data_IF_894217592101
#
_entry.id   IF_894217592101
#
_cell.length_a   1.000
_cell.length_b   1.000
_cell.length_c   1.000
_cell.angle_alpha   90.00
_cell.angle_beta   90.00
_cell.angle_gamma   90.00
#
_symmetry.space_group_name_H-M   'P 1'
#
loop_
_entity.id
_entity.type
_entity.pdbx_description
1 polymer ?
#
# COMPACT_ATOMS: atom_id res chain seq x y z
N UNK A 1 95.33 42.08 22.62
CA UNK A 1 96.00 41.87 24.40
C UNK A 1 94.57 40.74 24.85
N UNK A 2 94.93 39.97 25.30
CA UNK A 2 94.30 39.12 26.23
C UNK A 2 92.44 38.56 26.09
N UNK A 3 92.69 37.01 25.48
CA UNK A 3 92.16 36.42 25.67
C UNK A 3 91.63 36.22 27.20
N UNK A 4 90.70 35.41 27.90
CA UNK A 4 90.00 33.89 27.47
C UNK A 4 88.20 33.75 28.65
N UNK A 5 88.13 32.78 27.85
CA UNK A 5 86.97 31.97 28.50
C UNK A 5 85.82 31.80 28.83
N UNK A 6 84.69 31.23 29.43
CA UNK A 6 84.18 30.14 29.51
C UNK A 6 82.51 29.68 29.90
N UNK A 7 82.43 28.80 29.07
CA UNK A 7 81.06 27.31 29.65
C UNK A 7 80.03 28.39 30.62
N UNK A 8 78.93 27.29 29.60
CA UNK A 8 78.08 26.42 29.62
C UNK A 8 76.58 26.84 30.74
N UNK A 9 75.65 26.79 30.18
CA UNK A 9 74.40 26.20 31.15
C UNK A 9 73.06 26.56 31.49
N UNK A 10 72.04 26.17 30.60
CA UNK A 10 70.50 25.94 31.16
C UNK A 10 69.70 26.64 31.67
N UNK A 11 68.36 26.94 31.39
CA UNK A 11 67.30 26.05 30.87
C UNK A 11 65.68 26.59 30.89
N UNK A 12 65.36 26.46 29.51
CA UNK A 12 64.03 26.44 29.54
C UNK A 12 62.93 27.12 30.08
N UNK A 13 62.54 28.12 29.16
CA UNK A 13 60.87 27.99 28.82
C UNK A 13 60.02 28.92 28.83
N UNK A 14 58.97 28.69 27.74
CA UNK A 14 57.84 29.55 27.16
C UNK A 14 57.36 30.50 27.25
N UNK A 15 56.57 31.44 26.40
CA UNK A 15 55.43 31.13 25.44
C UNK A 15 54.92 31.59 24.86
N UNK A 16 54.28 31.84 23.12
CA UNK A 16 53.36 32.60 23.23
C UNK A 16 53.58 33.89 22.46
N UNK A 17 53.00 34.32 20.56
CA UNK A 17 51.73 34.52 20.31
C UNK A 17 51.79 34.77 18.89
N UNK A 18 51.27 34.19 17.68
CA UNK A 18 51.52 34.39 16.39
C UNK A 18 50.10 33.88 16.07
N UNK A 19 49.58 35.13 15.38
CA UNK A 19 48.05 34.29 14.90
C UNK A 19 48.18 34.72 13.23
N UNK A 20 47.11 32.80 13.29
CA UNK A 20 47.51 32.93 11.74
C UNK A 20 45.52 33.09 11.27
N UNK A 21 45.70 33.67 10.46
CA UNK A 21 44.52 33.79 9.93
C UNK A 21 44.12 32.56 8.46
N UNK A 22 43.09 31.73 9.10
CA UNK A 22 42.35 30.89 8.32
C UNK A 22 41.53 31.39 7.22
N UNK A 23 41.90 31.76 5.92
CA UNK A 23 40.54 31.83 4.83
C UNK A 23 40.06 30.40 4.67
N UNK A 24 38.66 29.39 5.43
CA UNK A 24 38.39 28.87 5.13
C UNK A 24 36.96 28.74 3.48
N UNK A 25 37.26 28.35 2.84
CA UNK A 25 36.45 28.15 1.56
C UNK A 25 35.45 27.05 1.56
N UNK A 26 33.96 28.08 2.26
CA UNK A 26 32.93 27.01 2.34
C UNK A 26 32.68 26.81 0.45
N UNK A 27 32.77 25.41 0.85
CA UNK A 27 31.96 24.56 -0.38
C UNK A 27 30.60 24.50 -0.38
N UNK A 28 29.73 25.36 -0.51
CA UNK A 28 28.24 24.83 -0.50
C UNK A 28 27.96 23.68 -0.65
N UNK A 29 27.36 22.33 0.00
CA UNK A 29 27.13 21.15 -0.74
C UNK A 29 25.76 21.47 -1.47
N UNK A 30 25.18 21.08 -2.49
CA UNK A 30 24.04 21.24 -3.08
C UNK A 30 23.18 20.42 -2.08
N UNK A 31 21.92 20.86 -1.37
CA UNK A 31 21.09 20.26 -0.85
C UNK A 31 20.83 19.22 -1.36
N UNK A 32 20.83 18.09 -0.21
CA UNK A 32 20.53 16.67 -0.34
C UNK A 32 19.09 16.52 -0.78
N UNK A 33 18.94 15.97 -1.79
CA UNK A 33 17.21 15.97 -2.11
C UNK A 33 17.56 14.73 -1.20
N UNK A 34 16.32 14.65 -0.12
CA UNK A 34 16.36 13.65 1.09
C UNK A 34 15.57 12.56 -0.08
N UNK A 35 16.01 11.64 0.20
CA UNK A 35 15.93 10.00 -0.70
C UNK A 35 14.89 9.67 -0.09
N UNK A 36 14.20 9.38 -1.12
CA UNK A 36 12.86 8.90 -0.49
C UNK A 36 12.69 7.69 0.28
N UNK A 37 12.02 7.39 1.30
CA UNK A 37 12.53 6.21 2.38
C UNK A 37 11.89 4.83 1.90
N UNK A 38 13.12 4.01 1.76
CA UNK A 38 12.93 2.70 1.33
C UNK A 38 11.45 1.91 1.08
N UNK A 39 11.01 2.24 2.65
CA UNK A 39 8.89 1.64 2.93
C UNK A 39 9.50 2.85 3.80
N UNK A 40 7.36 3.38 3.86
CA UNK A 40 7.04 3.58 4.83
C UNK A 40 6.93 3.14 6.23
N UNK A 41 6.36 3.97 7.13
CA UNK A 41 6.09 3.23 8.49
C UNK A 41 4.55 2.58 8.60
N UNK A 42 4.28 2.91 7.30
CA UNK A 42 2.89 2.23 7.98
C UNK A 42 2.12 2.02 6.13
N UNK A 43 1.27 1.27 6.01
CA UNK A 43 0.35 1.36 4.56
C UNK A 43 -1.07 1.13 4.86
N UNK A 44 -1.11 2.20 5.43
CA UNK A 44 -2.83 2.05 6.37
C UNK A 44 -3.32 2.80 4.66
N UNK A 45 -2.71 3.97 4.56
CA UNK A 45 -3.77 4.18 3.17
C UNK A 45 -3.57 3.63 1.92
N UNK A 46 -2.80 2.87 1.75
CA UNK A 46 -2.77 1.65 0.45
C UNK A 46 -1.43 2.30 -0.64
N UNK A 47 -0.86 3.90 -0.14
CA UNK A 47 -0.61 4.52 -1.52
C UNK A 47 0.96 4.21 -2.13
N UNK A 48 1.90 4.32 -0.86
CA UNK A 48 2.78 3.45 -1.01
C UNK A 48 3.11 2.40 -0.25
N UNK A 49 3.51 0.88 -1.07
CA UNK A 49 4.50 0.51 0.09
C UNK A 49 5.65 -0.76 -0.16
N UNK A 50 6.72 -0.05 -0.93
CA UNK A 50 7.76 0.61 -1.04
C UNK A 50 8.22 0.97 -2.09
N UNK A 51 9.27 1.83 -2.01
CA UNK A 51 10.23 2.78 -2.69
C UNK A 51 10.34 2.26 -4.04
N UNK A 52 10.45 2.91 -5.28
CA UNK A 52 10.78 2.60 -6.95
C UNK A 52 12.31 2.37 -6.52
N UNK A 53 13.49 2.99 -5.56
CA UNK A 53 14.66 2.70 -5.91
C UNK A 53 15.02 1.89 -5.01
N UNK A 54 14.00 1.73 -3.78
CA UNK A 54 14.32 -0.34 -2.93
C UNK A 54 13.79 -1.19 -3.96
N UNK A 55 12.53 -1.29 -4.81
CA UNK A 55 12.19 -1.90 -5.55
C UNK A 55 12.67 -2.95 -6.53
N UNK A 56 13.77 -1.75 -7.42
CA UNK A 56 14.53 -2.11 -8.46
C UNK A 56 16.21 -2.23 -8.39
N UNK A 57 16.29 -1.79 -6.81
CA UNK A 57 17.86 -2.40 -6.36
C UNK A 57 18.23 -3.38 -6.31
N UNK A 58 18.52 -4.20 -7.56
CA UNK A 58 18.47 -5.55 -8.16
C UNK A 58 20.60 -6.08 -7.79
N UNK A 59 20.89 -4.59 -7.27
CA UNK A 59 22.12 -5.28 -6.89
C UNK A 59 22.16 -4.96 -4.80
N UNK A 60 21.11 -5.58 -4.35
CA UNK A 60 20.66 -5.49 -2.78
C UNK A 60 21.34 -6.51 -1.83
N UNK A 61 21.80 -7.74 -2.46
CA UNK A 61 22.02 -8.80 -2.04
C UNK A 61 23.12 -9.40 -3.40
N UNK A 62 24.18 -10.61 -2.99
CA UNK A 62 24.58 -11.17 -3.23
C UNK A 62 24.44 -12.91 -3.10
N UNK A 63 24.68 -13.86 -4.54
CA UNK A 63 23.89 -15.38 -4.12
C UNK A 63 24.36 -15.56 -2.98
N UNK A 64 25.78 -15.41 -2.04
CA UNK A 64 25.86 -15.55 -0.63
C UNK A 64 24.93 -15.30 0.38
N UNK A 65 24.42 -14.15 0.09
CA UNK A 65 24.04 -13.38 0.88
C UNK A 65 22.44 -13.95 1.35
N UNK A 66 21.81 -14.21 -0.19
CA UNK A 66 20.50 -14.76 0.20
C UNK A 66 20.97 -16.77 0.51
N UNK A 67 22.12 -16.74 0.42
CA UNK A 67 21.96 -18.13 0.45
C UNK A 67 21.99 -17.79 2.29
N UNK A 68 23.18 -17.07 3.04
CA UNK A 68 23.01 -17.07 4.20
C UNK A 68 21.29 -16.79 4.53
N UNK A 69 20.54 -16.15 3.93
CA UNK A 69 19.09 -15.59 4.36
C UNK A 69 18.69 -16.73 4.76
N UNK A 70 18.27 -17.88 3.58
CA UNK A 70 17.43 -18.83 3.26
C UNK A 70 18.29 -20.01 4.31
N UNK A 71 19.39 -20.01 4.47
CA UNK A 71 19.69 -21.05 5.52
C UNK A 71 19.14 -20.61 7.19
N UNK A 72 19.51 -19.20 7.34
CA UNK A 72 18.89 -18.57 8.64
C UNK A 72 17.44 -19.23 8.89
N UNK A 73 16.46 -18.63 7.91
CA UNK A 73 14.80 -18.94 7.80
C UNK A 73 14.52 -20.25 7.64
N UNK A 74 15.45 -21.41 7.37
CA UNK A 74 15.13 -22.91 8.24
C UNK A 74 15.94 -23.64 8.34
N UNK A 75 16.62 -23.60 9.57
CA UNK A 75 17.93 -24.49 10.52
C UNK A 75 18.17 -25.76 10.16
N UNK A 76 16.65 -26.14 9.91
CA UNK A 76 16.51 -28.03 10.08
C UNK A 76 15.33 -28.09 8.96
N UNK A 77 15.66 -28.79 7.85
CA UNK A 77 15.01 -29.00 6.92
C UNK A 77 14.12 -30.39 7.13
N UNK A 78 12.78 -30.48 7.05
CA UNK A 78 12.04 -31.89 7.12
C UNK A 78 11.27 -32.45 5.89
N UNK A 79 12.04 -32.08 5.07
CA UNK A 79 11.55 -32.65 3.46
C UNK A 79 11.35 -33.87 3.54
N UNK A 80 10.39 -34.73 3.34
CA UNK A 80 10.35 -36.09 3.25
C UNK A 80 10.99 -37.01 1.76
N UNK A 81 11.46 -38.04 2.03
CA UNK A 81 12.08 -38.45 0.70
C UNK A 81 10.84 -38.24 -0.47
N UNK A 82 11.78 -38.52 -1.18
CA UNK A 82 11.06 -38.69 -3.22
C UNK A 82 10.68 -36.68 -3.17
N UNK A 83 10.12 -35.73 -2.06
CA UNK A 83 10.00 -34.83 -2.16
C UNK A 83 11.01 -33.95 -2.06
N UNK A 84 10.66 -32.50 -3.31
CA UNK A 84 11.61 -31.65 -3.24
C UNK A 84 12.26 -31.07 -2.07
N UNK A 85 13.63 -30.70 -1.81
CA UNK A 85 14.65 -30.10 -0.58
C UNK A 85 14.12 -28.92 -0.28
N UNK A 86 14.26 -28.60 0.75
CA UNK A 86 13.65 -26.90 1.41
C UNK A 86 14.69 -26.03 0.58
N UNK A 87 14.45 -24.56 0.14
CA UNK A 87 14.67 -23.74 -0.66
C UNK A 87 16.40 -23.48 -0.85
N UNK A 88 16.36 -23.74 1.36
CA UNK A 88 18.07 -23.50 1.30
C UNK A 88 19.04 -24.24 0.48
N UNK A 89 18.09 -25.36 0.54
CA UNK A 89 19.09 -26.70 0.02
C UNK A 89 18.83 -27.19 -1.62
N UNK A 90 17.77 -26.43 -2.05
CA UNK A 90 17.39 -26.92 -3.71
C UNK A 90 18.58 -26.46 -4.48
N UNK A 91 18.25 -27.59 -5.44
CA UNK A 91 19.28 -27.74 -7.02
C UNK A 91 18.46 -27.63 -8.26
N UNK A 92 18.75 -27.05 -8.55
CA UNK A 92 17.76 -27.31 -10.25
C UNK A 92 19.11 -26.74 -11.52
N UNK A 93 18.80 -27.53 -12.59
CA UNK A 93 19.27 -27.03 -13.69
C UNK A 93 18.30 -25.65 -14.70
N UNK A 94 19.21 -24.62 -14.92
CA UNK A 94 19.03 -23.65 -15.42
C UNK A 94 19.00 -23.67 -17.34
N UNK A 95 18.06 -23.65 -17.45
CA UNK A 95 18.30 -23.25 -18.95
C UNK A 95 18.60 -21.96 -19.54
N UNK A 96 19.47 -21.77 -20.90
CA UNK A 96 19.48 -20.34 -21.36
C UNK A 96 18.27 -19.66 -21.41
N UNK A 97 18.31 -18.63 -21.53
CA UNK A 97 17.00 -17.59 -21.75
C UNK A 97 18.10 -15.91 -22.81
N UNK A 98 17.15 -15.89 -23.79
CA UNK A 98 17.64 -14.86 -24.70
C UNK A 98 17.04 -13.75 -23.62
N UNK A 99 17.66 -12.82 -23.89
CA UNK A 99 17.32 -11.28 -23.83
C UNK A 99 16.25 -10.99 -24.14
N UNK A 100 14.64 -10.12 -24.08
CA UNK A 100 13.65 -9.60 -24.31
C UNK A 100 13.99 -8.24 -23.92
N UNK A 101 12.45 -7.40 -24.13
CA UNK A 101 12.36 -5.86 -23.97
C UNK A 101 12.52 -5.43 -21.86
N UNK A 102 12.35 -6.98 -21.42
CA UNK A 102 12.06 -7.26 -19.77
C UNK A 102 13.10 -7.30 -18.93
N UNK A 103 13.83 -8.51 -19.70
CA UNK A 103 15.13 -9.29 -19.36
C UNK A 103 16.14 -9.27 -19.90
N UNK A 104 17.26 -9.30 -19.46
CA UNK A 104 18.60 -9.62 -19.97
C UNK A 104 18.46 -10.84 -20.01
N UNK A 105 19.26 -11.61 -20.92
CA UNK A 105 19.55 -12.93 -20.86
C UNK A 105 20.37 -13.61 -19.71
N UNK A 106 19.50 -14.99 -19.49
CA UNK A 106 20.02 -15.69 -18.62
C UNK A 106 20.81 -16.27 -18.88
N UNK A 107 22.11 -17.05 -18.27
CA UNK A 107 23.08 -17.99 -18.86
C UNK A 107 22.34 -19.14 -18.15
N UNK A 108 22.92 -19.93 -19.18
CA UNK A 108 22.68 -21.75 -18.60
C UNK A 108 23.64 -22.01 -17.32
N UNK A 109 23.17 -22.80 -16.48
CA UNK A 109 23.44 -23.46 -15.19
C UNK A 109 23.08 -25.00 -15.06
N UNK A 110 23.89 -25.39 -14.32
CA UNK A 110 23.70 -27.02 -13.77
C UNK A 110 23.90 -26.73 -12.32
N UNK A 111 23.06 -27.29 -11.50
CA UNK A 111 22.17 -27.52 -10.51
C UNK A 111 23.22 -26.78 -9.59
N UNK A 112 22.43 -25.75 -10.62
CA UNK A 112 22.26 -24.33 -10.04
C UNK A 112 21.57 -24.05 -8.15
N UNK A 113 21.83 -23.26 -7.22
CA UNK A 113 21.36 -23.30 -6.01
C UNK A 113 20.38 -22.40 -6.15
N UNK A 114 19.17 -22.38 -5.44
CA UNK A 114 18.04 -21.47 -5.41
C UNK A 114 18.19 -20.09 -4.93
N UNK A 115 19.00 -19.58 -4.25
CA UNK A 115 20.03 -18.46 -4.50
C UNK A 115 20.37 -17.75 -5.29
N UNK A 116 21.28 -18.29 -6.38
CA UNK A 116 21.67 -18.66 -7.53
C UNK A 116 20.86 -17.59 -8.31
N UNK A 117 19.93 -18.61 -8.61
CA UNK A 117 18.79 -18.53 -9.63
C UNK A 117 18.07 -16.81 -9.25
N UNK A 118 18.31 -16.92 -7.99
CA UNK A 118 17.27 -15.62 -7.73
C UNK A 118 18.08 -14.50 -8.22
N UNK A 119 19.37 -14.64 -7.92
CA UNK A 119 19.89 -13.42 -7.98
C UNK A 119 20.66 -12.84 -9.41
N UNK A 120 20.38 -14.54 -9.85
CA UNK A 120 20.75 -14.10 -11.24
C UNK A 120 19.49 -13.51 -12.21
N UNK A 121 18.06 -13.77 -11.70
CA UNK A 121 17.10 -13.35 -11.85
C UNK A 121 16.33 -12.07 -11.97
N UNK A 122 17.20 -11.74 -10.51
CA UNK A 122 16.89 -9.99 -10.04
C UNK A 122 18.01 -9.13 -10.82
N UNK A 123 19.16 -9.75 -11.38
CA UNK A 123 19.91 -9.08 -12.14
C UNK A 123 19.29 -8.77 -13.51
N UNK A 124 18.92 -9.71 -14.07
CA UNK A 124 18.31 -10.08 -15.20
C UNK A 124 17.09 -9.13 -15.72
N UNK A 125 16.27 -8.90 -14.32
CA UNK A 125 14.73 -7.96 -14.46
C UNK A 125 15.49 -6.84 -13.97
N UNK A 126 16.10 -6.56 -13.34
CA UNK A 126 16.01 -5.24 -12.43
C UNK A 126 15.12 -5.28 -11.72
N UNK A 127 15.21 -6.80 -10.21
CA UNK A 127 14.14 -6.53 -10.08
C UNK A 127 15.01 -6.88 -8.13
N UNK A 128 14.79 -5.72 -7.17
CA UNK A 128 15.80 -6.55 -6.12
C UNK A 128 15.18 -7.39 -5.45
N UNK A 129 16.67 -8.57 -5.17
CA UNK A 129 16.50 -10.22 -4.81
C UNK A 129 15.85 -10.31 -3.51
N UNK A 130 15.43 -9.01 -2.63
CA UNK A 130 15.04 -9.08 -1.16
C UNK A 130 12.69 -9.24 -1.75
N UNK A 131 13.09 -8.29 -2.71
CA UNK A 131 11.71 -8.76 -3.47
C UNK A 131 10.76 -9.97 -4.12
N UNK A 132 11.83 -10.42 -4.65
CA UNK A 132 11.29 -12.17 -5.09
C UNK A 132 11.34 -12.75 -3.61
N UNK A 133 12.53 -12.78 -2.75
CA UNK A 133 12.25 -13.66 -1.73
C UNK A 133 10.92 -13.49 -0.78
N UNK A 134 10.33 -12.20 -0.43
CA UNK A 134 9.04 -12.01 0.04
C UNK A 134 7.94 -12.20 -0.69
N UNK A 135 8.20 -12.55 -2.46
CA UNK A 135 7.39 -12.68 -3.14
C UNK A 135 6.81 -14.05 -3.11
N UNK A 136 8.50 -15.30 -3.18
CA UNK A 136 8.48 -16.44 -3.04
C UNK A 136 7.42 -17.30 -1.50
N UNK A 137 7.75 -16.13 -0.47
CA UNK A 137 6.99 -16.32 0.92
C UNK A 137 5.70 -15.85 0.85
N UNK A 138 4.97 -14.90 0.64
CA UNK A 138 3.71 -14.80 0.13
C UNK A 138 3.07 -15.44 -0.62
N UNK A 139 3.39 -15.96 -1.78
CA UNK A 139 2.74 -16.81 -2.88
C UNK A 139 2.85 -18.27 -2.50
N UNK A 140 3.91 -18.54 -1.90
CA UNK A 140 4.02 -19.93 -1.79
C UNK A 140 4.14 -20.88 0.17
N UNK A 141 4.68 -19.68 0.73
CA UNK A 141 5.08 -19.88 1.70
C UNK A 141 6.52 -20.16 1.41
N UNK A 142 7.52 -20.41 0.86
CA UNK A 142 8.30 -21.11 0.36
C UNK A 142 10.04 -21.25 0.96
N UNK A 143 9.78 -19.74 1.01
CA UNK A 143 11.14 -19.67 2.17
C UNK A 143 11.26 -20.30 3.66
N UNK A 144 10.35 -19.63 4.10
CA UNK A 144 9.84 -20.52 5.59
C UNK A 144 9.75 -21.93 5.72
N UNK A 145 9.86 -22.60 4.71
CA UNK A 145 9.21 -24.10 4.56
C UNK A 145 10.23 -24.65 5.12
N UNK A 146 9.76 -25.66 5.75
CA UNK A 146 10.48 -26.67 6.72
C UNK A 146 10.21 -28.21 5.86
N UNK A 147 9.46 -28.33 4.86
CA UNK A 147 8.36 -29.64 4.32
C UNK A 147 7.98 -29.19 2.72
N UNK A 148 8.57 -28.60 2.14
CA UNK A 148 7.86 -28.00 0.61
C UNK A 148 7.82 -29.13 -0.15
N UNK A 149 6.52 -28.97 -0.85
CA UNK A 149 5.69 -29.22 -1.89
C UNK A 149 6.03 -29.71 -3.27
N UNK A 150 6.33 -30.34 -4.05
CA UNK A 150 6.32 -30.38 -5.55
C UNK A 150 5.61 -29.18 -6.25
N UNK A 151 4.10 -29.05 -5.51
CA UNK A 151 3.32 -27.79 -6.02
C UNK A 151 4.13 -26.52 -5.66
N UNK A 152 4.81 -26.22 -4.50
CA UNK A 152 5.17 -25.31 -4.09
C UNK A 152 6.46 -24.77 -5.03
N UNK A 153 7.22 -25.30 -5.26
CA UNK A 153 8.44 -25.38 -6.49
C UNK A 153 7.56 -24.99 -8.05
N UNK A 154 6.46 -25.53 -8.56
CA UNK A 154 5.74 -25.86 -9.73
C UNK A 154 5.17 -24.27 -9.31
N UNK A 155 4.84 -23.85 -8.77
CA UNK A 155 3.80 -22.68 -8.85
C UNK A 155 4.69 -21.55 -7.68
N UNK A 156 6.02 -21.09 -7.89
CA UNK A 156 6.39 -20.77 -6.35
C UNK A 156 6.52 -19.47 -6.07
N UNK A 157 5.83 -18.55 -7.26
CA UNK A 157 5.68 -17.01 -7.42
C UNK A 157 3.79 -16.92 -7.55
N UNK A 158 3.20 -17.94 -7.98
CA UNK A 158 2.14 -18.14 -8.53
C UNK A 158 1.45 -17.48 -9.93
N UNK A 159 2.67 -17.10 -10.52
CA UNK A 159 2.91 -16.58 -11.76
C UNK A 159 2.11 -17.46 -13.32
N UNK A 160 0.95 -16.81 -13.98
CA UNK A 160 0.00 -17.35 -14.73
C UNK A 160 -0.88 -18.48 -13.80
N UNK A 161 -1.12 -18.22 -12.65
CA UNK A 161 -1.57 -19.17 -11.95
C UNK A 161 -3.10 -18.81 -11.58
N UNK A 162 -4.19 -18.55 -12.42
CA UNK A 162 -5.57 -17.73 -12.57
C UNK A 162 -6.50 -18.47 -11.46
N UNK A 163 -6.73 -18.16 -10.57
CA UNK A 163 -7.92 -18.48 -9.64
C UNK A 163 -8.93 -19.16 -10.61
N UNK A 164 -9.37 -19.22 -11.68
CA UNK A 164 -10.80 -19.87 -12.18
C UNK A 164 -10.63 -20.74 -13.36
N UNK A 165 -9.14 -21.41 -13.55
CA UNK A 165 -7.94 -22.01 -14.22
C UNK A 165 -6.99 -22.89 -13.99
N UNK A 166 -6.62 -23.75 -14.42
CA UNK A 166 -5.05 -24.52 -14.33
C UNK A 166 -4.14 -23.30 -14.04
N UNK A 167 -2.92 -23.81 -13.42
CA UNK A 167 -1.84 -22.75 -13.69
C UNK A 167 -1.01 -23.35 -15.50
N UNK A 168 -0.66 -22.30 -15.64
CA UNK A 168 0.29 -22.62 -17.06
C UNK A 168 1.52 -23.48 -17.01
N UNK A 169 1.19 -24.55 -17.81
CA UNK A 169 2.73 -25.54 -18.01
C UNK A 169 3.47 -25.03 -18.04
N UNK A 170 3.56 -23.80 -19.12
CA UNK A 170 4.90 -23.06 -20.02
C UNK A 170 5.23 -22.11 -18.30
N UNK A 171 4.98 -21.75 -17.63
CA UNK A 171 5.51 -21.16 -16.43
C UNK A 171 5.78 -22.34 -15.57
N UNK A 172 5.60 -23.21 -15.25
CA UNK A 172 5.72 -24.23 -14.29
C UNK A 172 7.39 -24.55 -13.91
N UNK A 173 7.73 -24.74 -13.02
CA UNK A 173 8.84 -24.96 -12.17
C UNK A 173 9.69 -23.56 -11.64
N UNK A 174 10.54 -23.67 -10.58
CA UNK A 174 11.50 -22.66 -9.85
C UNK A 174 11.90 -21.77 -10.63
N UNK A 175 12.38 -22.28 -11.53
CA UNK A 175 12.95 -21.56 -12.57
C UNK A 175 12.16 -19.92 -13.32
N UNK A 176 11.31 -20.96 -14.04
CA UNK A 176 10.49 -20.42 -14.63
C UNK A 176 9.35 -19.08 -13.87
N UNK A 177 8.89 -19.98 -12.89
CA UNK A 177 8.13 -18.76 -11.50
C UNK A 177 9.14 -17.94 -11.67
N UNK A 178 10.19 -17.86 -11.05
CA UNK A 178 10.96 -16.68 -10.53
C UNK A 178 11.55 -15.97 -11.67
N UNK A 179 11.60 -16.35 -12.77
CA UNK A 179 12.16 -15.63 -14.21
C UNK A 179 10.75 -14.70 -14.55
N UNK A 180 9.73 -15.50 -14.40
CA UNK A 180 8.17 -14.69 -15.15
C UNK A 180 7.87 -13.90 -14.19
N UNK A 181 7.65 -14.45 -13.02
CA UNK A 181 7.20 -13.68 -11.85
C UNK A 181 7.91 -12.10 -12.15
N UNK A 182 9.27 -11.85 -11.86
CA UNK A 182 9.84 -10.54 -12.08
C UNK A 182 9.69 -10.22 -13.06
N UNK A 183 10.03 -10.86 -14.28
CA UNK A 183 9.83 -9.92 -15.54
C UNK A 183 8.10 -9.54 -15.64
N UNK A 184 7.52 -9.95 -14.80
CA UNK A 184 5.96 -9.74 -14.92
C UNK A 184 6.02 -8.04 -14.15
N UNK A 185 7.01 -8.40 -13.42
CA UNK A 185 6.95 -6.58 -12.53
C UNK A 185 7.61 -5.79 -13.73
N UNK A 186 8.42 -6.10 -14.36
CA UNK A 186 9.25 -5.12 -15.98
C UNK A 186 7.71 -5.11 -16.76
N UNK A 187 7.40 -6.20 -17.23
CA UNK A 187 5.84 -5.18 -17.71
C UNK A 187 5.02 -3.98 -17.09
N UNK A 188 4.75 -4.66 -16.14
CA UNK A 188 3.91 -3.78 -15.30
C UNK A 188 4.44 -2.09 -15.63
N UNK A 189 5.51 -2.15 -14.85
CA UNK A 189 6.62 -0.68 -15.22
C UNK A 189 6.43 -0.05 -16.78
N UNK A 190 6.70 -1.17 -17.45
CA UNK A 190 6.94 -0.56 -19.40
C UNK A 190 5.65 -0.03 -20.03
N UNK A 191 4.51 -1.00 -19.29
CA UNK A 191 3.77 -0.88 -19.99
C UNK A 191 2.16 -0.84 -18.66
N UNK A 192 2.20 0.55 -18.32
CA UNK A 192 1.33 0.58 -17.07
C UNK A 192 0.06 0.82 -18.01
N UNK A 193 -0.11 1.29 -19.05
CA UNK A 193 -1.68 1.75 -19.76
C UNK A 193 -2.09 0.53 -19.91
N UNK A 194 -1.52 -0.78 -20.14
CA UNK A 194 -2.13 -2.61 -20.53
C UNK A 194 -2.47 -2.72 -19.04
N UNK A 195 -2.59 -1.83 -17.91
CA UNK A 195 -2.75 -2.86 -16.95
C UNK A 195 -4.20 -1.85 -15.71
N UNK A 196 -4.99 -2.49 -14.87
CA UNK A 196 -5.74 -1.70 -14.19
C UNK A 196 -5.01 -0.67 -13.13
N UNK A 197 -4.04 -0.84 -12.91
CA UNK A 197 -3.17 0.02 -11.28
C UNK A 197 -2.42 1.01 -11.94
N UNK A 198 -2.43 2.15 -11.78
CA UNK A 198 -1.00 3.21 -12.48
C UNK A 198 -0.19 3.95 -10.75
N UNK A 199 0.49 3.97 -10.85
CA UNK A 199 1.01 5.06 -10.33
C UNK A 199 0.76 6.63 -10.63
N UNK A 200 1.18 7.77 -9.98
CA UNK A 200 0.74 9.01 -9.74
C UNK A 200 -0.80 9.49 -9.88
N UNK A 201 -1.87 8.39 -9.83
CA UNK A 201 -3.24 8.88 -9.70
C UNK A 201 -3.92 8.02 -8.99
N UNK A 202 -5.46 8.70 -8.65
CA UNK A 202 -6.55 7.75 -7.73
C UNK A 202 -6.78 6.51 -8.31
N UNK A 203 -7.00 5.49 -7.92
CA UNK A 203 -7.44 4.38 -8.34
C UNK A 203 -8.00 3.95 -7.26
N UNK A 204 -9.42 3.14 -8.29
CA UNK A 204 -10.56 2.38 -7.27
C UNK A 204 -9.82 0.68 -6.84
N UNK A 205 -9.62 0.60 -6.08
CA UNK A 205 -8.95 -0.68 -5.43
C UNK A 205 -9.73 -1.29 -4.63
N UNK A 206 -10.48 -2.54 -5.38
CA UNK A 206 -10.87 -3.49 -4.07
C UNK A 206 -10.62 -3.77 -2.96
N UNK A 207 -11.46 -4.57 -1.75
CA UNK A 207 -10.72 -4.71 -0.18
C UNK A 207 -10.63 -6.63 -1.04
N UNK A 208 -11.37 -6.64 -1.58
CA UNK A 208 -11.79 -8.39 -1.33
C UNK A 208 -12.20 -8.88 -2.62
N UNK A 209 -11.84 -9.95 -3.50
CA UNK A 209 -12.72 -10.40 -4.56
C UNK A 209 -14.56 -10.50 -4.46
N UNK A 210 -14.50 -10.37 -3.58
CA UNK A 210 -16.05 -10.63 -3.31
C UNK A 210 -16.64 -8.89 -3.38
N UNK A 211 -17.32 -8.71 -4.21
CA UNK A 211 -17.88 -7.09 -4.47
C UNK A 211 -18.51 -6.68 -3.73
N UNK A 212 -19.43 -7.54 -2.64
CA UNK A 212 -19.80 -7.29 -1.62
C UNK A 212 -19.62 -6.32 -1.11
N UNK A 213 -17.68 -6.22 -0.51
CA UNK A 213 -16.71 -6.18 0.30
C UNK A 213 -16.69 -4.74 0.00
N UNK A 214 -16.98 -4.41 -1.44
CA UNK A 214 -16.85 -2.76 -1.83
C UNK A 214 -15.18 -2.53 -2.36
N UNK A 215 -15.19 -1.17 -2.55
CA UNK A 215 -13.45 -0.80 -3.14
C UNK A 215 -13.33 0.67 -2.50
N UNK A 216 -12.13 1.02 -2.51
CA UNK A 216 -11.07 2.47 -2.19
C UNK A 216 -10.61 2.85 -2.95
N UNK A 217 -10.25 4.32 -2.66
CA UNK A 217 -10.25 4.86 -3.71
C UNK A 217 -8.67 5.53 -3.06
N UNK A 218 -7.37 5.28 -3.59
CA UNK A 218 -5.72 4.82 -3.17
C UNK A 218 -5.16 5.94 -4.04
N UNK A 219 -4.65 6.86 -3.87
CA UNK A 219 -3.71 7.69 -5.28
C UNK A 219 -2.34 6.60 -4.49
N UNK A 220 -1.96 5.85 -5.69
CA UNK A 220 -0.73 5.44 -5.86
C UNK A 220 0.66 6.07 -6.24
N UNK A 221 1.41 6.25 -5.33
CA UNK A 221 2.48 7.10 -5.57
C UNK A 221 3.50 6.59 -6.30
N UNK A 222 3.92 5.26 -6.89
CA UNK A 222 4.94 5.49 -7.17
C UNK A 222 4.55 3.54 -8.05
N UNK A 223 5.87 3.25 -8.85
CA UNK A 223 5.38 2.46 -9.73
C UNK A 223 5.65 0.73 -9.11
N UNK A 224 6.08 0.99 -8.24
CA UNK A 224 6.27 -0.31 -7.62
C UNK A 224 5.45 -0.69 -6.90
N UNK A 225 4.55 0.18 -6.21
CA UNK A 225 3.50 -0.36 -5.20
C UNK A 225 2.07 -0.82 -6.63
N UNK A 226 2.31 0.08 -7.28
CA UNK A 226 1.21 -0.52 -8.87
C UNK A 226 1.21 -1.32 -9.34
N UNK A 227 2.83 -1.93 -9.40
CA UNK A 227 3.33 -3.24 -9.87
C UNK A 227 2.73 -4.46 -8.56
N UNK A 228 2.83 -4.72 -7.31
CA UNK A 228 2.11 -5.24 -5.77
C UNK A 228 0.82 -4.94 -6.12
N UNK A 229 -0.32 -3.64 -6.43
CA UNK A 229 -1.38 -4.20 -6.60
C UNK A 229 -1.79 -4.91 -8.26
N UNK A 230 -1.25 -4.87 -9.24
CA UNK A 230 -1.42 -5.24 -10.61
C UNK A 230 -1.46 -6.59 -10.00
N UNK A 231 -0.17 -7.06 -8.86
CA UNK A 231 0.38 -8.58 -8.64
C UNK A 231 -0.93 -9.36 -7.86
N UNK A 232 -1.02 -8.65 -6.89
CA UNK A 232 -2.59 -9.09 -5.71
C UNK A 232 -3.26 -7.53 -5.65
N UNK A 233 -4.77 -8.13 -6.51
CA UNK A 233 -5.32 -6.47 -6.79
C UNK A 233 -6.41 -6.31 -5.73
N UNK A 234 -5.53 -6.17 -4.34
CA UNK A 234 -6.56 -6.12 -3.00
C UNK A 234 -5.81 -4.70 -2.26
N UNK A 235 -7.04 -3.93 -1.84
CA UNK A 235 -5.63 -3.44 -0.68
C UNK A 235 -6.74 -3.87 0.90
N UNK A 236 -5.61 -4.24 1.53
CA UNK A 236 -6.01 -4.65 3.08
C UNK A 236 -7.00 -3.50 3.92
N UNK A 237 -7.75 -4.05 4.30
CA UNK A 237 -8.78 -3.74 5.35
C UNK A 237 -8.50 -3.19 6.57
N UNK A 238 -8.92 -2.58 7.55
CA UNK A 238 -8.17 -2.23 8.92
C UNK A 238 -8.62 -3.85 9.81
N UNK A 239 -9.50 -4.56 9.46
CA UNK A 239 -9.34 -5.85 9.84
C UNK A 239 -8.07 -6.41 9.56
N UNK A 240 -8.11 -6.36 8.54
CA UNK A 240 -6.71 -7.12 7.91
C UNK A 240 -5.23 -6.71 8.48
N UNK A 241 -5.07 -5.31 8.47
CA UNK A 241 -4.23 -4.83 8.89
C UNK A 241 -3.60 -4.96 11.01
N UNK A 242 -5.08 -4.81 11.71
CA UNK A 242 -4.92 -5.10 12.76
C UNK A 242 -4.46 -6.38 13.55
N UNK A 243 -4.70 -7.49 12.37
CA UNK A 243 -4.89 -8.94 12.67
C UNK A 243 -2.93 -9.43 12.48
N UNK A 244 -2.04 -8.19 12.05
CA UNK A 244 -0.78 -8.36 11.51
C UNK A 244 -0.89 -9.95 10.64
N UNK A 245 -0.28 -10.79 11.06
CA UNK A 245 0.26 -12.02 10.63
C UNK A 245 -1.44 -12.90 10.47
N UNK A 246 -2.46 -12.73 11.30
CA UNK A 246 -3.69 -13.49 11.41
C UNK A 246 -4.51 -12.97 11.12
N UNK A 247 -5.58 -14.00 10.96
CA UNK A 247 -6.59 -13.73 9.94
C UNK A 247 -7.71 -12.91 10.46
N UNK A 248 -7.96 -11.80 9.64
CA UNK A 248 -8.64 -10.78 9.65
C UNK A 248 -10.27 -11.22 10.06
N UNK A 249 -11.24 -10.02 9.08
CA UNK A 249 -12.51 -10.37 8.99
C UNK A 249 -13.13 -10.99 7.55
N UNK A 250 -14.46 -11.24 7.00
CA UNK A 250 -14.82 -11.93 5.99
C UNK A 250 -14.33 -11.07 4.63
N UNK A 251 -13.70 -9.94 4.91
CA UNK A 251 -13.75 -8.97 3.81
C UNK A 251 -12.14 -8.53 3.63
N UNK A 252 -11.57 -8.79 4.47
CA UNK A 252 -9.70 -9.04 4.51
C UNK A 252 -9.11 -9.60 3.64
N UNK A 253 -7.89 -9.01 3.34
CA UNK A 253 -6.83 -9.88 2.02
C UNK A 253 -5.52 -9.47 2.38
N UNK A 254 -4.57 -10.46 2.11
CA UNK A 254 -3.31 -10.29 2.78
C UNK A 254 -2.95 -10.52 2.04
N UNK A 255 -2.44 -10.12 0.81
CA UNK A 255 -0.96 -10.13 -0.07
C UNK A 255 -0.45 -9.09 -0.11
N UNK A 256 -0.64 -7.67 -0.06
CA UNK A 256 0.42 -6.62 -0.04
C UNK A 256 0.26 -5.98 1.48
N UNK A 257 -0.53 -6.90 2.51
CA UNK A 257 -0.20 -6.88 3.95
C UNK A 257 1.07 -7.80 4.36
N UNK A 258 1.03 -8.97 3.94
CA UNK A 258 2.15 -10.24 3.92
C UNK A 258 3.02 -9.28 3.11
N UNK A 259 3.09 -8.70 1.97
CA UNK A 259 4.57 -8.45 1.02
C UNK A 259 5.17 -7.66 2.36
N UNK A 260 4.13 -6.43 2.44
CA UNK A 260 4.72 -5.38 3.78
C UNK A 260 5.62 -5.69 4.87
N UNK A 261 4.67 -6.56 5.65
CA UNK A 261 5.23 -7.26 6.79
C UNK A 261 6.68 -8.18 6.58
N UNK A 262 6.59 -8.97 5.80
CA UNK A 262 7.93 -9.92 5.19
C UNK A 262 8.74 -8.62 5.57
N UNK A 263 8.90 -7.90 4.59
CA UNK A 263 9.71 -7.46 3.75
C UNK A 263 10.67 -6.50 4.73
N UNK A 264 9.51 -5.41 5.90
CA UNK A 264 9.88 -4.80 6.81
C UNK A 264 10.39 -5.43 7.92
N UNK A 265 10.04 -6.89 8.55
CA UNK A 265 10.60 -7.85 9.14
C UNK A 265 12.18 -8.34 9.05
N UNK A 266 12.12 -8.95 7.77
CA UNK A 266 13.23 -9.27 7.26
C UNK A 266 14.33 -8.53 6.73
N UNK A 267 14.34 -7.12 6.15
CA UNK A 267 15.32 -6.47 5.51
C UNK A 267 15.15 -4.61 6.09
N UNK A 268 14.23 -4.31 6.81
CA UNK A 268 13.94 -3.17 6.90
C UNK A 268 13.33 -2.79 8.50
N UNK A 269 14.12 -3.98 9.59
CA UNK A 269 13.28 -3.77 10.69
C UNK A 269 13.30 -2.37 11.38
N UNK A 270 14.00 -1.59 11.40
CA UNK A 270 14.37 -0.05 11.49
C UNK A 270 12.71 0.91 11.45
N UNK A 271 12.12 0.31 10.23
CA UNK A 271 10.97 1.04 9.96
C UNK A 271 9.75 0.49 10.83
N UNK A 272 9.72 -0.48 11.28
CA UNK A 272 8.96 -0.73 12.31
C UNK A 272 8.70 -0.12 13.64
N UNK A 273 7.36 0.31 13.77
CA UNK A 273 7.17 0.96 14.73
C UNK A 273 5.77 0.77 15.59
N UNK A 274 5.99 -0.41 15.53
CA UNK A 274 4.69 -1.51 16.54
C UNK A 274 5.82 -2.85 16.59
N UNK A 275 5.10 -3.16 18.15
CA UNK A 275 5.20 -4.49 18.72
C UNK A 275 4.86 -5.77 18.26
N UNK A 276 3.95 -5.60 17.00
CA UNK A 276 3.54 -6.68 16.32
C UNK A 276 4.63 -6.50 14.98
N UNK A 277 3.03 -7.21 14.34
CA UNK A 277 3.63 -7.24 12.56
C UNK A 277 3.88 -5.53 12.17
N UNK A 278 4.32 -5.17 11.17
CA UNK A 278 5.18 -4.16 10.94
C UNK A 278 3.59 -3.26 10.70
N UNK A 279 2.20 -4.08 9.97
CA UNK A 279 1.59 -2.91 9.52
C UNK A 279 0.36 -3.29 10.45
N UNK A 280 0.46 -3.59 11.73
CA UNK A 280 -0.83 -3.68 12.59
C UNK A 280 -0.73 -2.04 12.87
N UNK A 281 -2.01 -2.35 13.31
CA UNK A 281 -3.00 -1.11 13.57
C UNK A 281 -3.52 -1.30 14.82
N UNK A 282 -4.20 -0.19 15.53
CA UNK A 282 -4.93 -0.68 16.80
C UNK A 282 -6.40 -1.54 16.17
N UNK A 283 -6.83 -2.50 16.74
CA UNK A 283 -8.35 -3.07 16.59
C UNK A 283 -9.67 -2.19 16.54
N UNK A 284 -9.29 -1.58 17.23
CA UNK A 284 -10.60 0.10 17.27
C UNK A 284 -10.54 1.22 16.35
N UNK A 285 -9.53 0.89 15.73
CA UNK A 285 -9.23 2.10 14.79
C UNK A 285 -10.20 2.34 13.65
N UNK A 286 -10.56 3.07 13.48
CA UNK A 286 -11.35 3.66 12.52
C UNK A 286 -11.44 4.21 11.12
N UNK A 287 -11.65 4.28 10.05
CA UNK A 287 -10.98 4.30 8.50
C UNK A 287 -11.54 5.86 8.36
N UNK A 288 -10.91 6.39 7.77
CA UNK A 288 -10.47 8.06 7.31
C UNK A 288 -12.02 7.99 6.20
N UNK A 289 -12.16 9.65 6.40
CA UNK A 289 -13.10 9.91 5.81
C UNK A 289 -13.36 9.39 3.98
N UNK A 290 -12.44 9.22 3.33
CA UNK A 290 -12.19 9.10 1.98
C UNK A 290 -12.08 7.48 1.87
N UNK A 291 -12.12 6.51 2.81
CA UNK A 291 -12.40 4.94 2.73
C UNK A 291 -14.39 4.97 2.54
N UNK A 292 -14.71 6.32 3.32
CA UNK A 292 -16.02 5.66 3.35
C UNK A 292 -16.94 5.69 2.29
N UNK A 293 -17.75 5.00 1.80
CA UNK A 293 -18.48 5.08 0.19
C UNK A 293 -20.13 5.45 0.94
N UNK A 294 -20.69 6.29 0.94
CA UNK A 294 -21.81 7.17 1.59
C UNK A 294 -22.54 6.63 0.37
N UNK A 295 -23.40 5.52 0.80
CA UNK A 295 -24.29 4.91 0.01
C UNK A 295 -25.79 6.23 0.22
N UNK A 296 -26.75 5.81 -0.83
CA UNK A 296 -28.17 6.52 -0.96
C UNK A 296 -28.82 6.13 0.95
N UNK A 297 -29.16 7.18 0.97
CA UNK A 297 -30.13 7.47 2.61
C UNK A 297 -30.84 6.04 2.91
N UNK A 298 -30.70 4.92 3.74
CA UNK A 298 -30.94 3.96 4.01
C UNK A 298 -30.81 3.76 5.43
N UNK A 299 -31.94 2.39 5.78
CA UNK A 299 -31.83 2.31 7.45
C UNK A 299 -31.56 0.94 7.51
N UNK A 300 -30.75 0.15 8.30
CA UNK A 300 -30.20 -1.01 8.47
C UNK A 300 -31.05 -1.42 9.57
N UNK A 301 -32.27 -2.55 9.48
CA UNK A 301 -32.72 -2.84 10.19
C UNK A 301 -32.07 -4.45 11.06
N UNK A 302 -31.75 -4.93 12.25
CA UNK A 302 -30.91 -5.72 12.97
C UNK A 302 -31.55 -7.29 12.41
N UNK A 303 -31.24 -8.45 11.99
CA UNK A 303 -32.15 -8.84 11.48
C UNK A 303 -31.96 -10.45 13.22
N UNK A 304 -31.24 -10.31 13.69
CA UNK A 304 -30.59 -11.75 14.59
C UNK A 304 -31.01 -10.89 16.02
N UNK A 305 -31.76 -11.73 16.85
CA UNK A 305 -32.19 -11.66 18.50
C UNK A 305 -30.67 -10.56 19.10
N UNK A 306 -29.91 -11.01 18.72
CA UNK A 306 -28.44 -10.50 19.20
C UNK A 306 -27.36 -10.43 18.24
N UNK A 307 -27.56 -9.56 17.79
CA UNK A 307 -25.42 -8.87 17.33
C UNK A 307 -25.09 -7.95 17.41
N UNK A 308 -23.67 -8.37 17.59
CA UNK A 308 -22.76 -7.33 17.90
C UNK A 308 -22.82 -6.23 17.21
N UNK A 309 -22.82 -4.45 17.48
CA UNK A 309 -21.84 -4.01 16.77
C UNK A 309 -21.09 -3.12 17.56
N UNK A 310 -20.49 -2.69 16.83
CA UNK A 310 -19.13 -2.17 17.32
C UNK A 310 -18.99 -0.78 16.95
N UNK A 311 -18.06 -0.07 18.09
CA UNK A 311 -16.89 1.13 17.37
C UNK A 311 -16.31 1.40 16.43
N UNK A 312 -15.64 0.47 15.55
CA UNK A 312 -14.83 0.39 14.69
C UNK A 312 -15.36 -0.95 13.68
N UNK A 313 -15.11 -1.26 12.62
CA UNK A 313 -15.22 -1.97 11.13
C UNK A 313 -13.86 -3.25 11.23
N UNK A 314 -14.32 -3.85 12.74
CA UNK A 314 -12.68 -4.97 13.16
C UNK A 314 -14.05 -5.85 14.26
N UNK A 315 -14.09 -7.04 13.60
CA UNK A 315 -14.13 -8.09 14.66
C UNK A 315 -13.66 -8.36 15.83
N UNK A 316 -12.29 -7.58 15.97
CA UNK A 316 -11.35 -7.21 17.14
C UNK A 316 -11.65 -6.25 17.79
N UNK A 317 -12.34 -5.32 17.95
CA UNK A 317 -12.55 -4.23 18.20
C UNK A 317 -13.57 -4.88 19.81
N UNK A 318 -13.47 -4.73 20.66
CA UNK A 318 -13.49 -5.22 21.80
C UNK A 318 -14.68 -4.07 22.42
N UNK A 319 -14.03 -2.72 22.28
CA UNK A 319 -13.97 -1.38 23.08
C UNK A 319 -15.44 -0.59 22.67
N UNK A 320 -16.47 -0.39 23.54
CA UNK A 320 -17.80 -0.41 23.54
C UNK A 320 -18.33 -1.04 22.49
N UNK A 321 -18.20 -2.14 22.80
CA UNK A 321 -19.16 -3.21 21.69
C UNK A 321 -20.88 -3.34 22.66
N UNK A 322 -21.79 -2.91 21.69
CA UNK A 322 -23.51 -3.53 22.20
C UNK A 322 -23.56 -4.96 21.22
N UNK A 323 -25.17 -5.18 21.97
CA UNK A 323 -25.57 -5.81 21.66
C UNK A 323 -26.95 -5.46 20.69
N UNK A 324 -27.31 -5.31 19.65
CA UNK A 324 -28.09 -5.09 19.00
C UNK A 324 -29.69 -6.18 19.25
N UNK A 325 -30.67 -5.61 19.17
CA UNK A 325 -32.05 -6.43 19.46
C UNK A 325 -32.51 -6.83 17.74
N UNK A 326 -33.07 -7.75 17.50
CA UNK A 326 -34.07 -7.95 16.06
C UNK A 326 -34.55 -6.40 16.17
N UNK A 327 -34.98 -5.87 14.61
CA UNK A 327 -35.80 -4.94 14.45
C UNK A 327 -34.87 -3.87 14.78
N UNK A 328 -33.74 -3.55 15.97
CA UNK A 328 -33.79 -2.49 15.54
C UNK A 328 -33.27 -1.78 14.20
N UNK A 329 -33.28 -0.56 14.65
CA UNK A 329 -32.98 0.26 13.05
C UNK A 329 -31.80 1.47 13.30
N UNK A 330 -30.81 1.46 12.56
CA UNK A 330 -29.77 2.62 12.36
C UNK A 330 -30.25 3.11 11.17
N UNK A 331 -29.64 4.05 11.33
CA UNK A 331 -29.22 5.40 9.54
C UNK A 331 -27.68 4.93 9.49
N UNK A 332 -28.18 4.69 8.04
CA UNK A 332 -26.39 3.96 7.35
C UNK A 332 -25.93 5.37 6.96
N UNK A 333 -24.87 5.94 7.50
CA UNK A 333 -24.24 6.76 7.47
C UNK A 333 -22.74 6.77 6.01
N UNK A 334 -22.18 5.33 5.89
CA UNK A 334 -21.31 5.18 5.18
C UNK A 334 -21.32 3.89 5.19
N UNK A 335 -20.30 2.95 4.30
CA UNK A 335 -20.13 1.69 3.93
C UNK A 335 -18.46 1.38 4.03
N UNK A 336 -17.53 0.68 4.56
CA UNK A 336 -16.30 0.40 4.54
C UNK A 336 -15.95 -1.26 4.60
N UNK A 337 -15.53 -2.00 3.66
CA UNK A 337 -15.34 -3.28 3.64
C UNK A 337 -16.54 -4.06 4.00
N UNK A 338 -17.36 -4.20 3.23
CA UNK A 338 -18.52 -4.95 3.86
C UNK A 338 -19.10 -4.51 4.91
N UNK A 339 -18.68 -3.75 5.71
CA UNK A 339 -19.37 -3.26 7.16
C UNK A 339 -20.47 -2.08 6.84
N UNK A 340 -21.19 -1.72 7.39
CA UNK A 340 -22.21 -0.53 7.64
C UNK A 340 -21.66 0.28 8.96
N UNK A 341 -21.92 1.13 8.34
CA UNK A 341 -21.97 2.23 9.48
C UNK A 341 -23.04 3.05 9.63
N UNK A 342 -23.11 3.06 10.73
CA UNK A 342 -24.38 3.27 11.64
C UNK A 342 -24.49 4.75 12.33
N UNK A 343 -25.56 4.98 12.48
CA UNK A 343 -26.00 6.22 13.53
C UNK A 343 -26.68 5.75 14.08
N UNK A 344 -26.72 6.38 15.63
CA UNK A 344 -27.67 5.90 16.76
C UNK A 344 -28.47 7.21 17.04
N UNK A 345 -29.72 7.21 17.55
CA UNK A 345 -30.57 8.46 17.92
C UNK A 345 -29.39 9.92 18.70
N UNK A 346 -28.57 9.64 19.48
CA UNK A 346 -27.82 9.84 20.13
C UNK A 346 -26.77 11.00 19.24
N UNK A 347 -26.54 10.25 18.16
CA UNK A 347 -25.25 10.49 17.46
C UNK A 347 -23.90 9.94 17.15
N UNK A 348 -24.23 8.64 18.13
CA UNK A 348 -22.73 7.99 18.02
C UNK A 348 -22.93 6.78 16.77
N UNK A 349 -21.64 7.05 16.38
CA UNK A 349 -21.71 6.09 15.31
C UNK A 349 -20.89 4.54 15.65
N UNK A 350 -21.58 3.46 15.30
CA UNK A 350 -21.34 2.06 15.49
C UNK A 350 -21.34 1.78 13.63
N UNK A 351 -20.78 0.29 14.35
CA UNK A 351 -20.34 -0.69 12.82
C UNK A 351 -21.18 -1.97 12.84
N UNK A 352 -21.70 -2.90 11.69
CA UNK A 352 -22.30 -3.92 11.87
C UNK A 352 -21.64 -4.49 10.53
N UNK A 353 -21.43 -5.57 10.31
CA UNK A 353 -21.49 -6.66 8.99
C UNK A 353 -23.30 -6.39 8.22
N UNK A 354 -22.78 -5.90 6.68
CA UNK A 354 -24.06 -5.77 5.87
C UNK A 354 -24.99 -7.07 6.24
N UNK A 355 -24.38 -8.25 6.24
CA UNK A 355 -24.95 -9.66 6.28
C UNK A 355 -25.72 -9.59 7.54
N UNK A 356 -25.30 -8.63 8.30
CA UNK A 356 -26.15 -8.60 9.92
C UNK A 356 -27.74 -8.17 10.11
N UNK A 357 -28.02 -7.12 8.71
CA UNK A 357 -29.11 -6.08 8.47
C UNK A 357 -29.46 -6.09 7.48
N UNK A 358 -30.92 -5.93 7.39
CA UNK A 358 -31.94 -5.84 5.96
C UNK A 358 -31.70 -4.35 5.77
N UNK A 359 -31.03 -4.01 4.65
CA UNK A 359 -30.93 -2.57 4.29
C UNK A 359 -32.47 -2.13 3.36
N UNK A 360 -33.16 -0.93 3.90
CA UNK A 360 -33.97 -0.55 3.59
C UNK A 360 -33.94 1.10 3.04
N UNK A 361 -33.76 1.13 1.38
CA UNK A 361 -33.68 2.32 1.10
C UNK A 361 -34.61 3.38 1.66
N UNK A 362 -34.13 4.76 2.17
CA UNK A 362 -35.14 5.48 1.97
C UNK A 362 -35.64 6.11 0.99
N UNK A 363 -36.79 5.96 0.51
CA UNK A 363 -37.81 6.94 -0.71
C UNK A 363 -37.00 8.51 -0.41
N UNK A 364 -36.28 9.30 -1.25
CA UNK A 364 -36.75 10.63 -0.89
C UNK A 364 -37.93 11.20 -0.91
N UNK A 365 -38.38 12.08 -0.46
CA UNK A 365 -39.69 13.18 -0.26
C UNK A 365 -39.77 13.14 -1.66
N UNK A 366 -41.14 13.21 -2.29
CA UNK A 366 -41.68 13.37 -3.33
C UNK A 366 -40.70 14.90 -3.81
N UNK A 367 -40.37 15.09 -5.04
CA UNK A 367 -39.86 16.74 -5.21
C UNK A 367 -40.88 17.31 -5.05
N UNK A 368 -40.94 18.39 -4.21
CA UNK A 368 -42.15 19.60 -4.59
C UNK A 368 -42.08 19.37 -6.07
N UNK A 369 -43.56 19.88 -6.57
CA UNK A 369 -43.79 20.40 -7.85
C UNK A 369 -43.05 21.33 -8.38
N UNK A 370 -42.73 22.06 -9.49
CA UNK A 370 -42.63 22.97 -10.23
C UNK A 370 -43.16 24.02 -9.36
N UNK A 371 -42.95 25.12 -8.97
CA UNK A 371 -42.94 25.85 -7.82
C UNK A 371 -43.43 27.30 -8.92
N UNK A 372 -44.90 27.09 -9.58
CA UNK A 372 -45.44 28.25 -10.51
C UNK A 372 -44.59 29.25 -10.63
N UNK A 373 -44.43 29.67 -11.79
CA UNK A 373 -43.64 30.89 -12.62
C UNK A 373 -44.33 31.98 -11.55
N UNK A 374 -43.57 32.96 -10.39
CA UNK A 374 -44.22 34.31 -10.19
C UNK A 374 -44.59 34.62 -10.82
N UNK A 375 -46.15 35.16 -10.60
CA UNK A 375 -46.48 35.79 -11.91
C UNK A 375 -46.49 37.15 -11.76
N UNK A 376 -45.85 37.82 -13.40
CA UNK A 376 -44.97 38.92 -13.72
C UNK A 376 -45.97 40.23 -12.75
N UNK A 377 -44.75 40.45 -12.40
CA UNK A 377 -45.15 42.13 -11.39
C UNK A 377 -46.29 43.27 -12.75
N UNK A 378 -47.30 43.75 -12.13
CA UNK A 378 -47.51 44.66 -12.66
C UNK A 378 -47.08 45.23 -13.61
N UNK A 379 -47.22 46.07 -14.75
CA UNK A 379 -46.16 46.95 -15.26
C UNK A 379 -46.62 48.56 -14.38
N UNK A 380 -45.42 49.04 -13.98
CA UNK A 380 -46.15 50.76 -13.70
C UNK A 380 -46.87 51.63 -14.53
N UNK A 381 -48.65 51.72 -13.97
CA UNK A 381 -49.12 52.81 -15.11
C UNK A 381 -48.31 54.19 -15.33
N UNK A 382 -48.07 54.22 -16.68
CA UNK A 382 -47.53 55.32 -17.10
C UNK A 382 -47.99 57.14 -16.85
N UNK A 383 -47.14 57.57 -15.86
CA UNK A 383 -47.53 58.67 -15.22
C UNK A 383 -47.70 59.60 -16.86
N UNK A 384 -48.94 60.36 -16.45
CA UNK A 384 -49.31 61.20 -17.22
C UNK A 384 -48.52 62.29 -17.41
N UNK A 385 -48.06 62.68 -19.00
CA UNK A 385 -47.34 64.12 -19.55
C UNK A 385 -48.24 65.51 -19.44
N UNK A 386 -46.54 66.52 -18.96
CA UNK A 386 -47.02 67.94 -18.64
C UNK A 386 -48.11 68.38 -19.51
N UNK A 387 -48.88 69.34 -19.06
CA UNK A 387 -49.44 70.19 -20.12
C UNK A 387 -48.43 71.60 -20.23
N UNK A 388 -48.57 71.92 -21.48
CA UNK A 388 -47.81 73.21 -22.00
C UNK A 388 -47.98 74.07 -21.21
N UNK A 389 -47.14 75.16 -20.70
CA UNK A 389 -47.67 76.48 -20.03
C UNK A 389 -47.70 77.13 -21.05
N UNK A 390 -48.66 78.11 -21.38
CA UNK A 390 -48.97 79.04 -22.22
C UNK A 390 -47.90 80.72 -21.75
N UNK A 391 -48.03 81.33 -22.57
CA UNK A 391 -46.73 82.56 -22.56
C UNK A 391 -47.90 83.66 -23.02
N UNK A 392 -48.08 84.79 -23.09
CA UNK A 392 -49.41 85.71 -22.45
C UNK A 392 -49.47 86.65 -24.18
N UNK A 393 -50.63 86.65 -24.49
CA UNK A 393 -50.79 87.91 -25.48
C UNK A 393 -51.06 89.11 -24.63
N UNK A 394 -50.92 90.30 -25.10
CA UNK A 394 -50.70 91.80 -24.56
C UNK A 394 -51.62 92.64 -25.55
N UNK A 395 -52.28 93.46 -24.63
CA UNK A 395 -53.16 95.28 -25.30
C UNK A 395 -54.60 94.48 -25.97
N UNK A 396 -55.37 95.12 -25.48
CA UNK A 396 -56.40 96.33 -26.02
C UNK A 396 -57.31 96.94 -24.56
N UNK A 397 -57.26 97.91 -24.34
CA UNK A 397 -58.11 99.03 -23.62
C UNK A 397 -57.29 99.53 -22.09
#
# INVERSE_FOLDING_TARGET
MHSPLTRFRRATAAILAAASVIIGSMVAAPPAVAATAPLPSTIVDGGTLISDAEFYRSGSMSASAVQSFLASKVPTCKAKTGSPTCLKSFTVDVPAKAADAYCAALPKATKARASAVIVAVAKACGINPKVILVMLQKEQGLVTSTAPTEWSYRAAMGQSCPDTAPCSAAAAGFVNQVYLGARQMQIYTKKPEAFRYRAGQTNTILWHPDAGCGTSRVFITNQATANLYNYTPYRPNLSALAAGYGSGDPCSTYGNRNFYNYYVDWFAPDVKTTAGAPSTVSSCRKPVADDLLIPRAGVARIKADATTVRTAPSTACAAGRISARKGTLYVITGTYAGWLRLETGDGATLWTFRTNATVIALTPPPLPGPVPEPAPVPAPKPTAKPVPTGAPAASEG
#
